data_IF_566625507642
#
_entry.id   IF_566625507642
#
_cell.length_a   1.000
_cell.length_b   1.000
_cell.length_c   1.000
_cell.angle_alpha   90.00
_cell.angle_beta   90.00
_cell.angle_gamma   90.00
#
_symmetry.space_group_name_H-M   'P 1'
#
loop_
_entity.id
_entity.type
_entity.pdbx_description
1 polymer ?
#
# COMPACT_ATOMS: atom_id res chain seq x y z
N UNK A 1 56.31 6.70 -41.58
CA UNK A 1 55.76 7.20 -40.55
C UNK A 1 54.97 7.93 -39.92
N UNK A 2 53.31 8.34 -41.11
CA UNK A 2 52.54 8.82 -40.68
C UNK A 2 51.11 8.12 -40.08
N UNK A 3 51.24 6.97 -40.66
CA UNK A 3 50.34 5.37 -40.61
C UNK A 3 50.10 5.52 -38.92
N UNK A 4 51.19 5.50 -37.81
CA UNK A 4 51.12 5.08 -37.00
C UNK A 4 50.52 6.03 -35.89
N UNK A 5 50.49 7.07 -36.10
CA UNK A 5 49.74 8.62 -35.58
C UNK A 5 48.49 8.06 -35.30
N UNK A 6 47.76 8.44 -36.67
CA UNK A 6 46.10 7.47 -36.74
C UNK A 6 45.53 6.85 -36.50
N UNK A 7 46.34 5.11 -36.26
CA UNK A 7 46.04 3.73 -35.99
C UNK A 7 46.26 4.36 -33.83
N UNK A 8 46.83 4.98 -33.63
CA UNK A 8 46.41 5.91 -32.21
C UNK A 8 45.94 5.96 -31.65
N UNK A 9 45.46 7.26 -32.76
CA UNK A 9 44.15 8.24 -32.72
C UNK A 9 42.74 7.54 -32.62
N UNK A 10 42.76 6.41 -33.56
CA UNK A 10 41.08 5.62 -33.67
C UNK A 10 41.22 4.63 -32.42
N UNK A 11 42.07 3.86 -32.00
CA UNK A 11 42.26 3.07 -31.06
C UNK A 11 41.77 3.70 -29.60
N UNK A 12 42.52 4.92 -29.07
CA UNK A 12 42.23 6.07 -27.99
C UNK A 12 40.68 6.38 -28.68
N UNK A 13 40.42 6.44 -29.45
CA UNK A 13 38.58 6.99 -29.32
C UNK A 13 37.75 5.69 -29.30
N UNK A 14 38.22 4.86 -29.92
CA UNK A 14 37.21 3.48 -30.08
C UNK A 14 37.20 2.72 -28.07
N UNK A 15 38.77 3.16 -27.19
CA UNK A 15 38.28 2.82 -26.16
C UNK A 15 38.06 3.84 -25.18
N UNK A 16 37.70 4.90 -25.57
CA UNK A 16 36.72 6.37 -25.05
C UNK A 16 35.15 5.93 -25.12
N UNK A 17 34.88 5.24 -26.68
CA UNK A 17 33.82 4.82 -26.74
C UNK A 17 33.18 3.75 -26.18
N UNK A 18 34.16 2.88 -26.26
CA UNK A 18 34.35 1.45 -25.18
C UNK A 18 33.88 1.76 -23.69
N UNK A 19 34.63 2.99 -22.78
CA UNK A 19 34.60 3.08 -21.58
C UNK A 19 33.02 3.87 -21.32
N UNK A 20 33.15 4.82 -22.45
CA UNK A 20 31.70 5.46 -22.64
C UNK A 20 30.32 4.72 -22.46
N UNK A 21 30.17 3.50 -22.93
CA UNK A 21 29.66 2.59 -22.65
C UNK A 21 29.48 1.88 -22.07
N UNK A 22 30.83 1.75 -21.29
CA UNK A 22 30.65 0.50 -19.90
C UNK A 22 30.32 1.48 -18.55
N UNK A 23 30.72 2.62 -18.99
CA UNK A 23 30.12 3.79 -18.11
C UNK A 23 28.43 4.21 -17.73
N UNK A 24 27.78 4.08 -19.27
CA UNK A 24 26.37 4.19 -19.55
C UNK A 24 26.20 2.91 -19.44
N UNK A 25 26.71 1.69 -18.66
CA UNK A 25 26.16 0.56 -18.32
C UNK A 25 24.68 -0.40 -18.09
N UNK A 26 24.18 -0.39 -19.24
CA UNK A 26 22.77 -1.28 -18.65
C UNK A 26 21.99 -0.62 -18.00
N UNK A 27 21.23 0.13 -19.30
CA UNK A 27 19.85 0.30 -19.11
C UNK A 27 19.31 -0.16 -19.96
N UNK A 28 19.30 -1.11 -20.58
CA UNK A 28 18.60 -1.90 -21.58
C UNK A 28 17.64 -2.91 -20.97
N UNK A 29 16.48 -2.13 -20.54
CA UNK A 29 15.42 -2.74 -19.82
C UNK A 29 15.56 -3.75 -18.50
N UNK A 30 16.16 -2.84 -17.95
CA UNK A 30 16.40 -3.26 -16.42
C UNK A 30 15.29 -2.21 -15.40
N UNK A 31 14.67 -2.47 -14.87
CA UNK A 31 13.75 -1.75 -13.85
C UNK A 31 14.64 -1.36 -13.27
N UNK A 32 14.38 0.15 -12.79
CA UNK A 32 15.39 0.64 -11.83
C UNK A 32 14.58 0.52 -10.48
N UNK A 33 15.62 0.03 -9.45
CA UNK A 33 16.04 -0.20 -8.44
C UNK A 33 15.61 1.00 -6.98
N UNK A 34 14.73 1.34 -6.82
CA UNK A 34 14.89 2.48 -5.82
C UNK A 34 16.19 1.89 -4.86
N UNK A 35 16.96 3.33 -4.87
CA UNK A 35 17.63 3.53 -4.01
C UNK A 35 17.87 2.84 -2.67
N UNK A 36 17.07 3.22 -1.93
CA UNK A 36 16.58 2.74 -0.39
C UNK A 36 16.18 1.16 -0.54
N UNK A 37 16.88 0.47 -1.51
CA UNK A 37 16.02 -1.27 -1.66
C UNK A 37 16.85 -2.12 -1.85
N UNK A 38 17.52 -3.23 -1.21
CA UNK A 38 18.49 -3.99 -2.07
C UNK A 38 17.35 -4.84 -3.06
N UNK A 39 18.09 -5.22 -3.87
CA UNK A 39 17.68 -6.35 -5.41
C UNK A 39 16.38 -7.34 -4.84
N UNK A 40 16.57 -7.66 -3.40
CA UNK A 40 15.89 -9.13 -2.78
C UNK A 40 14.76 -8.69 -2.26
N UNK A 41 14.84 -7.21 -1.44
CA UNK A 41 13.75 -6.05 -1.22
C UNK A 41 12.94 -6.02 -2.11
N UNK A 42 13.56 -5.27 -3.50
CA UNK A 42 12.81 -4.91 -4.23
C UNK A 42 12.17 -6.07 -5.05
N UNK A 43 12.29 -7.55 -5.26
CA UNK A 43 11.97 -8.55 -5.84
C UNK A 43 10.63 -9.14 -4.77
N UNK A 44 11.28 -8.96 -3.62
CA UNK A 44 10.01 -9.03 -2.89
C UNK A 44 8.05 -8.03 -2.97
N UNK A 45 9.05 -6.77 -3.13
CA UNK A 45 7.85 -5.80 -3.00
C UNK A 45 6.87 -6.35 -4.09
N UNK A 46 7.39 -6.78 -5.13
CA UNK A 46 6.74 -7.20 -6.54
C UNK A 46 5.43 -8.15 -6.23
N UNK A 47 5.35 -9.15 -5.01
CA UNK A 47 4.39 -9.56 -4.69
C UNK A 47 2.99 -8.99 -4.38
N UNK A 48 3.60 -7.88 -3.92
CA UNK A 48 2.70 -6.68 -3.66
C UNK A 48 1.88 -5.63 -4.79
N UNK A 49 2.40 -6.03 -5.99
CA UNK A 49 1.89 -5.28 -7.27
C UNK A 49 0.11 -5.49 -6.92
N UNK A 50 -0.36 -6.39 -7.02
CA UNK A 50 -1.66 -5.47 -6.93
C UNK A 50 -2.62 -4.73 -5.77
N UNK A 51 -2.28 -4.96 -4.81
CA UNK A 51 -2.14 -3.79 -3.33
C UNK A 51 -1.85 -2.50 -3.93
N UNK A 52 -0.51 -1.99 -4.44
CA UNK A 52 -0.07 -1.19 -4.88
C UNK A 52 -0.99 -0.63 -6.14
N UNK A 53 -1.01 -1.37 -7.60
CA UNK A 53 -2.50 -0.87 -8.01
C UNK A 53 -3.81 -0.21 -7.75
N UNK A 54 -4.08 -0.89 -6.76
CA UNK A 54 -5.52 -0.83 -6.22
C UNK A 54 -5.19 0.70 -5.38
N UNK A 55 -4.41 0.53 -4.78
CA UNK A 55 -4.40 2.08 -4.12
C UNK A 55 -3.79 3.28 -5.01
N UNK A 56 -3.37 3.00 -6.41
CA UNK A 56 -2.87 4.53 -6.58
C UNK A 56 -4.64 4.91 -7.25
N UNK A 57 -5.40 4.41 -7.46
CA UNK A 57 -6.65 4.40 -8.38
C UNK A 57 -7.19 6.01 -7.12
N UNK A 58 -7.28 6.63 -8.34
CA UNK A 58 -8.45 7.87 -7.62
C UNK A 58 -9.79 7.08 -7.43
N UNK A 59 -10.08 6.53 -8.66
CA UNK A 59 -11.40 5.90 -8.20
C UNK A 59 -11.12 4.01 -8.52
N UNK A 60 -11.67 3.76 -7.51
CA UNK A 60 -10.99 2.33 -7.21
C UNK A 60 -11.94 1.53 -8.37
N UNK A 61 -11.33 0.52 -8.94
CA UNK A 61 -11.57 -0.87 -9.81
C UNK A 61 -11.75 -1.48 -8.98
N UNK A 62 -13.01 -2.60 -9.02
CA UNK A 62 -13.45 -3.60 -8.34
C UNK A 62 -13.31 -5.01 -9.28
N UNK A 63 -12.73 -4.89 -10.57
CA UNK A 63 -12.94 -5.85 -11.39
C UNK A 63 -11.78 -7.24 -11.21
N UNK A 64 -12.29 -8.14 -10.98
CA UNK A 64 -11.76 -9.36 -11.01
C UNK A 64 -11.25 -9.33 -9.36
N UNK A 65 -11.67 -8.72 -8.20
CA UNK A 65 -12.11 -8.86 -7.02
C UNK A 65 -13.32 -9.44 -6.78
N UNK A 66 -13.22 -10.37 -5.32
CA UNK A 66 -14.48 -10.76 -5.13
C UNK A 66 -15.08 -10.24 -3.73
N UNK A 67 -14.26 -9.71 -2.79
CA UNK A 67 -14.17 -8.41 -2.00
C UNK A 67 -13.54 -7.92 -1.60
N UNK A 68 -13.85 -6.69 -0.68
CA UNK A 68 -12.98 -5.68 -0.50
C UNK A 68 -13.22 -5.08 0.90
N UNK A 69 -12.83 -5.34 1.98
CA UNK A 69 -12.75 -4.86 3.36
C UNK A 69 -11.72 -3.46 3.65
N UNK A 70 -12.92 -2.67 4.70
CA UNK A 70 -12.29 -1.37 5.01
C UNK A 70 -12.12 -1.26 6.40
N UNK A 71 -11.04 -1.57 7.39
CA UNK A 71 -11.60 -1.42 8.85
C UNK A 71 -10.77 -0.53 9.36
N UNK A 72 -11.41 0.35 10.23
CA UNK A 72 -10.89 1.45 11.00
C UNK A 72 -10.82 1.32 12.85
N UNK A 73 -9.59 0.92 13.34
CA UNK A 73 -9.62 0.58 14.65
C UNK A 73 -9.03 1.75 15.51
N UNK A 74 -9.92 2.45 16.54
CA UNK A 74 -9.38 3.44 17.46
C UNK A 74 -9.00 2.62 18.76
N UNK A 75 -8.48 3.00 19.34
CA UNK A 75 -7.72 2.84 20.77
C UNK A 75 -7.24 4.01 21.31
N UNK A 76 -8.70 4.34 22.68
CA UNK A 76 -7.76 5.26 23.30
C UNK A 76 -7.67 5.11 24.92
N UNK A 77 -6.38 4.66 25.75
CA UNK A 77 -6.74 4.03 27.04
C UNK A 77 -7.29 2.91 26.77
N UNK A 78 -8.27 2.13 27.91
CA UNK A 78 -8.82 0.82 27.14
C UNK A 78 -10.09 1.14 26.55
N UNK A 79 -10.46 1.73 26.06
CA UNK A 79 -11.72 2.17 24.95
C UNK A 79 -11.26 2.01 23.64
N UNK A 80 -12.09 0.91 23.26
CA UNK A 80 -12.27 0.61 21.56
C UNK A 80 -13.43 0.65 21.13
N UNK A 81 -12.90 1.64 19.71
CA UNK A 81 -14.10 1.65 18.71
C UNK A 81 -13.29 1.03 17.69
N UNK A 82 -14.31 0.44 16.72
CA UNK A 82 -13.84 -0.30 15.48
C UNK A 82 -15.31 0.04 14.60
N UNK A 83 -14.78 0.21 13.08
CA UNK A 83 -15.53 0.57 12.21
C UNK A 83 -15.14 -0.10 10.74
N UNK A 84 -15.97 -1.06 10.48
CA UNK A 84 -15.61 -2.16 9.51
C UNK A 84 -16.61 -1.72 8.24
N UNK A 85 -16.46 -1.83 7.02
CA UNK A 85 -16.75 -1.86 5.71
C UNK A 85 -16.74 -3.11 5.33
N UNK A 86 -17.61 -4.26 4.79
CA UNK A 86 -17.10 -5.35 4.33
C UNK A 86 -17.99 -5.24 2.96
N UNK A 87 -17.15 -5.59 1.71
CA UNK A 87 -17.96 -5.52 0.42
C UNK A 87 -17.92 -6.48 -0.29
N UNK A 88 -18.83 -7.14 -0.45
CA UNK A 88 -19.05 -8.39 -1.37
C UNK A 88 -19.38 -7.65 -3.12
N UNK A 89 -18.14 -8.03 -3.78
CA UNK A 89 -18.30 -7.89 -5.15
C UNK A 89 -18.91 -9.20 -6.40
N UNK A 90 -19.91 -8.51 -6.63
CA UNK A 90 -20.24 -8.96 -8.04
C UNK A 90 -20.71 -8.30 -9.33
N UNK A 91 -20.48 -9.42 -10.21
CA UNK A 91 -20.70 -8.28 -11.60
C UNK A 91 -21.84 -7.70 -11.56
N UNK A 92 -22.94 -7.51 -11.24
CA UNK A 92 -24.34 -6.73 -11.12
C UNK A 92 -24.16 -5.42 -10.24
N UNK A 93 -23.75 -5.82 -9.11
CA UNK A 93 -23.47 -4.83 -7.55
C UNK A 93 -22.40 -5.00 -6.80
N UNK A 94 -22.19 -3.66 -5.87
CA UNK A 94 -20.98 -3.99 -4.63
C UNK A 94 -21.94 -3.38 -3.88
N UNK A 95 -22.36 -4.51 -2.66
CA UNK A 95 -23.20 -4.60 -1.72
C UNK A 95 -21.84 -5.16 -0.26
N UNK A 96 -22.51 -4.40 0.48
CA UNK A 96 -22.34 -5.08 2.15
C UNK A 96 -22.88 -4.74 3.37
N UNK A 97 -22.02 -4.71 4.38
CA UNK A 97 -21.98 -4.05 6.03
C UNK A 97 -21.60 -3.29 6.13
N UNK A 98 -21.91 -2.18 7.02
CA UNK A 98 -21.19 -1.04 7.29
C UNK A 98 -21.21 -1.63 9.49
N UNK A 99 -19.76 -2.21 9.93
CA UNK A 99 -20.03 -2.47 10.98
C UNK A 99 -19.36 -1.55 11.91
N UNK A 100 -19.95 -0.89 13.11
CA UNK A 100 -20.09 -0.23 14.21
C UNK A 100 -19.91 -1.15 15.52
N UNK A 101 -18.42 -0.65 15.86
CA UNK A 101 -18.51 -1.75 17.45
C UNK A 101 -18.17 -0.24 18.28
N UNK A 102 -18.78 0.03 19.32
CA UNK A 102 -18.47 0.91 20.39
C UNK A 102 -18.26 0.12 21.66
N UNK A 103 -17.72 -0.37 22.41
CA UNK A 103 -17.15 -1.07 23.19
C UNK A 103 -17.68 -2.21 22.84
N UNK A 104 -19.08 -2.48 24.07
CA UNK A 104 -19.46 -3.92 23.93
C UNK A 104 -20.92 -3.47 22.93
N UNK A 105 -21.59 -2.53 22.54
CA UNK A 105 -22.48 -2.56 21.47
C UNK A 105 -21.82 -2.50 19.92
N UNK A 106 -22.35 -3.60 19.23
CA UNK A 106 -22.53 -3.44 18.28
C UNK A 106 -23.33 -3.02 17.29
N UNK A 107 -23.48 -2.24 16.26
CA UNK A 107 -24.70 -1.95 14.92
C UNK A 107 -24.02 -2.59 13.69
N UNK A 108 -24.98 -2.95 12.97
CA UNK A 108 -24.57 -3.84 11.54
C UNK A 108 -25.75 -2.71 10.81
N UNK A 109 -25.31 -1.92 9.64
CA UNK A 109 -26.07 -1.21 8.37
C UNK A 109 -25.96 -2.10 7.59
N UNK A 110 -27.05 -2.47 6.45
CA UNK A 110 -26.72 -2.86 5.29
C UNK A 110 -26.27 -1.44 4.16
N UNK A 111 -25.20 -1.86 3.40
CA UNK A 111 -24.65 -0.64 2.48
C UNK A 111 -24.66 -1.73 1.22
N UNK A 112 -24.45 -0.14 0.14
CA UNK A 112 -24.35 -0.41 -1.42
C UNK A 112 -22.99 0.80 -1.54
N UNK A 113 -22.28 -0.05 -2.64
CA UNK A 113 -21.14 1.13 -2.71
C UNK A 113 -21.21 1.55 -4.47
N UNK A 114 -21.29 2.94 -4.98
CA UNK A 114 -21.14 3.36 -6.29
C UNK A 114 -20.75 4.32 -6.63
N UNK A 115 -20.46 4.87 -7.45
CA UNK A 115 -19.37 5.69 -7.42
C UNK A 115 -18.60 6.78 -6.50
N UNK A 116 -17.85 5.81 -5.66
CA UNK A 116 -17.16 6.12 -4.75
C UNK A 116 -17.31 6.18 -3.34
N UNK A 117 -18.78 6.16 -3.38
CA UNK A 117 -19.69 6.41 -2.33
C UNK A 117 -20.51 5.32 -1.76
N UNK A 118 -20.49 5.59 -0.49
CA UNK A 118 -21.69 4.32 0.39
C UNK A 118 -23.11 4.81 0.40
N UNK A 119 -24.29 3.99 -0.30
CA UNK A 119 -25.53 4.12 0.56
C UNK A 119 -25.73 3.55 1.54
N UNK A 120 -26.57 4.09 2.80
CA UNK A 120 -26.92 3.37 3.98
C UNK A 120 -28.09 2.80 3.65
N UNK A 121 -28.56 1.63 4.03
CA UNK A 121 -29.99 0.95 4.00
C UNK A 121 -30.94 2.02 4.94
N UNK A 122 -30.29 2.22 5.99
CA UNK A 122 -30.89 2.99 7.64
C UNK A 122 -30.11 4.33 7.71
N UNK A 123 -30.51 5.19 8.31
CA UNK A 123 -29.64 6.38 9.19
C UNK A 123 -28.61 5.53 10.28
N UNK A 124 -27.57 6.23 9.96
CA UNK A 124 -26.52 5.72 10.60
C UNK A 124 -24.95 6.82 11.01
N UNK A 125 -24.60 6.61 12.58
CA UNK A 125 -24.04 7.32 13.08
C UNK A 125 -22.95 7.09 13.73
N UNK A 126 -21.75 7.13 13.76
CA UNK A 126 -21.07 8.33 12.79
C UNK A 126 -21.35 7.25 11.42
N UNK A 127 -20.83 7.97 10.25
CA UNK A 127 -20.48 7.67 8.76
C UNK A 127 -19.36 7.54 8.73
N UNK A 128 -18.83 6.31 7.82
CA UNK A 128 -18.12 6.06 7.49
C UNK A 128 -16.94 6.62 6.80
N UNK A 129 -15.74 7.39 6.64
CA UNK A 129 -14.87 7.82 5.98
C UNK A 129 -14.86 7.52 4.58
N UNK A 130 -15.63 7.74 3.71
CA UNK A 130 -14.79 7.30 2.30
C UNK A 130 -13.77 7.86 2.11
N UNK A 131 -13.22 8.66 2.39
CA UNK A 131 -11.90 9.11 2.14
C UNK A 131 -10.80 8.15 2.55
N UNK A 132 -11.03 7.39 3.83
CA UNK A 132 -10.42 6.30 4.23
C UNK A 132 -10.77 5.13 3.15
N UNK A 133 -12.23 4.95 2.84
CA UNK A 133 -12.66 3.69 1.91
C UNK A 133 -11.58 3.93 0.49
N UNK A 134 -11.53 5.08 0.13
CA UNK A 134 -10.90 5.28 -1.22
C UNK A 134 -9.62 6.07 -0.96
N UNK A 135 -8.99 5.32 0.02
CA UNK A 135 -7.31 5.69 0.64
C UNK A 135 -6.43 5.58 -1.03
N UNK A 136 -5.99 6.69 -1.74
CA UNK A 136 -4.75 6.65 -2.66
C UNK A 136 -3.36 7.12 -1.81
N UNK A 137 -2.86 5.98 -2.36
CA UNK A 137 -1.07 5.68 -1.77
C UNK A 137 -0.28 5.59 -3.14
N UNK A 138 0.16 6.39 -3.31
CA UNK A 138 1.14 6.28 -4.96
C UNK A 138 2.41 4.96 -4.68
N UNK A 139 3.14 4.74 -5.81
CA UNK A 139 3.65 3.92 -5.72
C UNK A 139 5.12 4.83 -4.98
N UNK A 140 5.34 5.86 -5.78
CA UNK A 140 6.48 6.12 -5.83
C UNK A 140 6.25 7.32 -3.68
N UNK A 141 5.68 6.98 -3.15
CA UNK A 141 5.66 6.74 -1.93
C UNK A 141 5.92 5.76 -1.07
N UNK A 142 5.86 4.72 -1.35
CA UNK A 142 6.22 3.40 -0.76
C UNK A 142 7.64 3.18 -1.23
N UNK A 143 8.31 3.63 -2.38
CA UNK A 143 9.58 3.43 -3.15
C UNK A 143 10.23 4.98 -2.08
N UNK A 144 10.01 5.65 -1.24
CA UNK A 144 10.19 6.45 -0.96
C UNK A 144 10.39 5.66 0.68
N UNK A 145 10.00 4.92 1.08
CA UNK A 145 9.80 4.75 2.58
C UNK A 145 11.23 3.64 2.88
N UNK A 146 11.32 3.43 4.08
CA UNK A 146 12.18 2.95 4.40
C UNK A 146 11.65 1.08 4.62
N UNK A 147 12.42 0.08 4.31
CA UNK A 147 11.56 -1.13 4.85
C UNK A 147 12.44 -1.76 5.65
N UNK A 148 12.08 -1.67 6.99
CA UNK A 148 12.02 -2.25 7.96
C UNK A 148 12.11 -3.54 8.44
N UNK A 149 11.82 -4.32 7.58
CA UNK A 149 10.84 -6.11 7.67
C UNK A 149 10.64 -6.66 6.87
N UNK A 150 11.06 -7.26 6.28
CA UNK A 150 10.62 -8.67 5.37
C UNK A 150 10.20 -9.71 6.12
N UNK A 151 9.08 -10.35 5.70
CA UNK A 151 8.99 -11.95 6.49
C UNK A 151 8.21 -12.50 5.07
N UNK A 152 8.84 -13.86 5.08
CA UNK A 152 7.91 -14.98 4.45
C UNK A 152 7.94 -16.32 4.91
N UNK A 153 6.45 -16.97 5.50
CA UNK A 153 6.39 -18.27 5.96
C UNK A 153 7.30 -19.30 5.04
N UNK A 154 7.39 -20.35 5.36
CA UNK A 154 7.98 -21.18 4.83
C UNK A 154 6.75 -22.33 4.27
N UNK A 155 6.13 -22.20 5.31
CA UNK A 155 4.81 -23.29 5.82
C UNK A 155 3.48 -22.72 5.10
N UNK A 156 3.10 -21.65 4.80
CA UNK A 156 2.03 -20.55 4.06
C UNK A 156 2.56 -19.72 3.28
N UNK A 157 1.37 -19.86 2.30
CA UNK A 157 2.32 -18.52 1.20
C UNK A 157 2.31 -17.07 2.14
N UNK A 158 1.85 -17.12 3.11
CA UNK A 158 2.06 -15.51 3.67
C UNK A 158 3.49 -14.93 3.95
N UNK A 159 3.46 -13.48 3.32
CA UNK A 159 4.11 -12.52 2.74
C UNK A 159 3.81 -11.78 4.11
N UNK A 160 4.86 -10.51 4.31
CA UNK A 160 4.79 -9.33 4.46
C UNK A 160 6.13 -8.47 4.63
N UNK A 161 5.68 -7.25 4.17
CA UNK A 161 6.54 -5.93 4.11
C UNK A 161 6.65 -5.17 5.35
N UNK A 162 6.72 -4.35 6.07
CA UNK A 162 6.76 -3.38 7.23
C UNK A 162 7.66 -2.21 6.27
N UNK A 163 6.81 -1.12 6.23
CA UNK A 163 7.79 0.19 6.08
C UNK A 163 7.67 1.27 7.27
N UNK A 164 8.78 1.81 7.61
CA UNK A 164 9.06 2.66 8.83
C UNK A 164 8.66 4.08 7.63
N UNK A 165 7.69 4.59 8.11
CA UNK A 165 7.15 6.20 7.95
C UNK A 165 7.84 7.48 8.18
N UNK A 166 8.41 8.36 7.59
CA UNK A 166 8.80 9.14 8.31
C UNK A 166 7.27 10.62 8.30
N UNK A 167 8.20 11.28 10.01
CA UNK A 167 6.54 11.51 10.14
C UNK A 167 6.36 13.42 9.67
N UNK A 168 6.79 13.58 8.79
CA UNK A 168 6.52 14.61 7.42
C UNK A 168 5.79 14.09 6.34
N UNK A 169 5.36 13.23 6.31
CA UNK A 169 4.72 12.39 4.82
C UNK A 169 3.06 13.24 5.02
N UNK A 170 2.53 13.38 4.05
CA UNK A 170 1.45 14.21 3.60
C UNK A 170 0.37 13.24 4.19
N UNK A 171 0.53 11.85 3.58
CA UNK A 171 -0.23 10.65 4.44
C UNK A 171 -0.64 10.54 5.89
N UNK A 172 0.97 10.62 6.76
CA UNK A 172 1.22 11.16 8.11
C UNK A 172 0.25 12.31 8.62
N UNK A 173 0.81 13.32 8.00
CA UNK A 173 0.12 14.40 8.62
C UNK A 173 -1.95 14.55 8.31
N UNK A 174 -1.91 13.79 7.34
CA UNK A 174 -3.53 13.64 7.12
C UNK A 174 -4.39 12.74 8.17
N UNK A 175 -3.60 11.87 8.18
CA UNK A 175 -4.57 11.38 9.69
C UNK A 175 -3.99 11.44 11.30
N UNK A 176 -3.07 11.96 11.09
CA UNK A 176 -2.57 12.46 12.25
C UNK A 176 -3.29 13.66 12.88
N UNK A 177 -3.59 14.73 11.57
CA UNK A 177 -4.79 15.46 12.12
C UNK A 177 -6.38 15.27 12.09
N UNK A 178 -6.70 14.06 11.17
CA UNK A 178 -7.84 13.33 10.98
C UNK A 178 -8.19 12.58 12.48
N UNK A 179 -7.34 11.85 13.14
CA UNK A 179 -7.78 11.25 14.47
C UNK A 179 -7.14 11.73 15.61
N UNK A 180 -6.80 13.35 15.68
CA UNK A 180 -6.21 14.32 16.67
C UNK A 180 -5.19 13.10 17.09
N UNK A 181 -3.95 12.90 17.03
CA UNK A 181 -2.90 11.98 17.06
C UNK A 181 -1.80 12.72 17.73
N UNK A 182 -1.47 12.44 18.82
CA UNK A 182 -0.49 12.96 20.00
C UNK A 182 0.58 13.53 18.55
N UNK A 183 1.99 14.25 19.60
CA UNK A 183 2.93 14.69 18.75
C UNK A 183 4.11 13.73 18.96
N UNK A 184 3.82 12.71 19.81
CA UNK A 184 5.11 11.64 19.90
C UNK A 184 4.79 10.63 18.87
N UNK A 185 3.71 10.67 17.87
CA UNK A 185 3.31 9.54 17.19
C UNK A 185 4.33 8.63 16.29
N UNK A 186 3.68 7.63 16.33
CA UNK A 186 5.31 6.70 15.36
C UNK A 186 3.92 6.50 14.24
N UNK A 187 4.36 6.25 12.56
CA UNK A 187 3.38 5.35 11.76
C UNK A 187 4.26 4.34 11.39
N UNK A 188 3.61 3.59 11.11
CA UNK A 188 4.08 1.89 10.12
C UNK A 188 3.14 1.61 9.20
N UNK A 189 3.89 1.37 7.78
CA UNK A 189 2.81 0.58 6.93
C UNK A 189 3.26 -1.14 6.85
N UNK A 190 2.33 -1.68 7.07
CA UNK A 190 2.08 -2.66 6.51
C UNK A 190 1.58 -3.46 5.38
N UNK A 191 2.23 -4.27 4.17
CA UNK A 191 1.67 -4.61 3.46
C UNK A 191 1.98 -5.95 3.67
N UNK A 192 1.03 -6.83 3.43
CA UNK A 192 0.46 -8.23 3.49
C UNK A 192 -0.35 -9.14 2.37
N UNK A 193 0.33 -10.66 2.05
CA UNK A 193 -0.21 -11.16 0.95
C UNK A 193 -0.45 -12.59 1.84
N UNK A 194 -1.69 -12.99 1.30
CA UNK A 194 -1.71 -14.37 1.48
C UNK A 194 -2.11 -15.32 0.59
N UNK A 195 -2.59 -16.86 0.87
CA UNK A 195 -2.76 -17.76 -0.24
C UNK A 195 -3.37 -17.24 -2.03
N UNK A 196 -2.32 -17.00 -1.94
CA UNK A 196 -2.36 -16.29 -3.43
C UNK A 196 -3.33 -15.84 -4.12
N UNK A 197 -4.26 -15.11 -3.11
CA UNK A 197 -5.31 -14.08 -3.64
C UNK A 197 -5.77 -12.74 -2.48
N UNK A 198 -5.35 -12.94 -1.36
CA UNK A 198 -5.36 -12.17 -0.48
C UNK A 198 -4.09 -10.84 -0.50
N UNK A 199 -4.32 -9.41 -0.23
CA UNK A 199 -3.36 -8.66 -0.33
C UNK A 199 -3.89 -7.30 0.29
N UNK A 200 -3.28 -6.79 1.18
CA UNK A 200 -3.89 -6.07 2.56
C UNK A 200 -2.91 -4.96 2.66
N UNK A 201 -3.21 -4.31 3.40
CA UNK A 201 -2.14 -2.98 3.68
C UNK A 201 -2.90 -2.16 5.11
N UNK A 202 -2.05 -2.50 5.75
CA UNK A 202 -2.21 -2.01 7.40
C UNK A 202 -1.28 -0.52 7.90
N UNK A 203 -2.02 0.48 8.04
CA UNK A 203 -1.22 1.65 8.42
C UNK A 203 -1.85 2.13 10.33
N UNK A 204 -0.72 1.65 11.13
CA UNK A 204 -0.56 1.66 12.19
C UNK A 204 0.05 2.79 12.91
N UNK A 205 -1.04 3.74 13.61
CA UNK A 205 -0.66 5.18 14.19
C UNK A 205 -0.45 4.86 15.62
N UNK A 206 0.78 4.75 16.46
CA UNK A 206 0.63 4.80 17.75
C UNK A 206 1.36 5.55 18.63
N UNK A 207 0.81 6.05 19.94
CA UNK A 207 1.44 6.91 20.76
C UNK A 207 1.27 5.99 22.24
N UNK A 208 1.53 6.74 23.38
CA UNK A 208 1.68 6.07 25.07
C UNK A 208 0.11 5.94 24.86
N UNK A 209 -0.89 6.87 24.71
CA UNK A 209 -2.37 6.51 25.01
C UNK A 209 -3.44 6.20 23.68
N UNK A 210 -3.07 6.33 22.38
CA UNK A 210 -3.85 6.31 21.98
C UNK A 210 -3.25 5.67 20.83
N UNK A 211 -4.24 4.67 20.04
CA UNK A 211 -3.49 3.73 18.47
C UNK A 211 -4.92 4.12 17.68
N UNK A 212 -4.35 4.32 16.77
CA UNK A 212 -4.63 4.25 15.52
C UNK A 212 -4.54 2.90 14.38
N UNK A 213 -5.56 2.26 13.93
CA UNK A 213 -4.66 1.32 12.70
C UNK A 213 -6.38 1.15 11.84
N UNK A 214 -5.49 1.26 10.42
CA UNK A 214 -6.44 1.54 9.26
C UNK A 214 -6.08 -0.04 8.23
N UNK A 215 -7.07 -0.81 8.22
CA UNK A 215 -7.01 -1.97 7.25
C UNK A 215 -7.46 -1.64 5.68
N UNK A 216 -6.87 -2.07 5.02
CA UNK A 216 -7.38 -2.27 3.71
C UNK A 216 -7.43 -3.97 3.33
N UNK A 217 -7.94 -4.54 2.96
CA UNK A 217 -7.98 -6.03 2.48
C UNK A 217 -9.08 -5.70 0.83
N UNK A 218 -8.05 -6.57 0.11
CA UNK A 218 -8.71 -7.16 -1.29
C UNK A 218 -8.25 -8.75 -1.36
N UNK A 219 -9.58 -9.23 -2.07
CA UNK A 219 -9.72 -10.77 -2.07
C UNK A 219 -9.77 -10.87 -3.64
N UNK A 220 -8.99 -11.29 -4.38
CA UNK A 220 -9.15 -11.26 -5.94
C UNK A 220 -9.81 -12.78 -5.99
N UNK A 221 -10.43 -12.85 -7.39
CA UNK A 221 -11.09 -14.26 -7.24
C UNK A 221 -10.49 -14.86 -8.36
N UNK A 222 -10.92 -16.44 -8.19
CA UNK A 222 -9.84 -17.54 -8.34
C UNK A 222 -9.52 -17.49 -9.79
N UNK A 223 -8.26 -17.17 -10.24
CA UNK A 223 -8.21 -16.90 -12.02
C UNK A 223 -8.03 -15.70 -12.46
N UNK A 224 -7.34 -14.85 -11.52
CA UNK A 224 -7.19 -13.33 -11.63
C UNK A 224 -5.55 -13.14 -11.98
#
# INVERSE_FOLDING_TARGET
MKNHKYLFWVVSVMLMFLTLFALNGCSLGGETIPKNRTKEQYEFEKTFEPIFKFLEQEKKDFTGLKAYICDVYIKVGEQVNDYEIDLDITESAIKGDYTITLGEDKEIVPVTYSNGKLNYGSEVNPLFDEKILNLVVSRDYFASLDVERTFKSAETELRDIIYKTENHSDLYKYLKNKYDMPEDTTCRIRLDYSNGRIYGISILMESEDKAVQIDLTIFKQKGW
#
